data_IF_744562000583
#
_entry.id   IF_744562000583
#
_cell.length_a   1.000
_cell.length_b   1.000
_cell.length_c   1.000
_cell.angle_alpha   90.00
_cell.angle_beta   90.00
_cell.angle_gamma   90.00
#
_symmetry.space_group_name_H-M   'P 1'
#
loop_
_entity.id
_entity.type
_entity.pdbx_description
1 polymer ?
#
# COMPACT_ATOMS: atom_id res chain seq x y z
N UNK A 1 -18.49 17.86 -9.33
CA UNK A 1 -18.39 18.40 -7.98
C UNK A 1 -17.66 17.55 -7.28
N UNK A 2 -16.15 18.04 -7.15
CA UNK A 2 -15.32 17.74 -6.33
C UNK A 2 -15.06 18.26 -4.72
N UNK A 3 -15.02 17.37 -4.03
CA UNK A 3 -14.74 17.76 -2.85
C UNK A 3 -14.15 16.83 -1.33
N UNK A 4 -12.53 16.53 -1.90
CA UNK A 4 -12.17 15.67 -1.08
C UNK A 4 -11.37 16.42 0.14
N UNK A 5 -11.73 16.35 1.32
CA UNK A 5 -10.62 16.80 2.57
C UNK A 5 -10.68 16.11 3.35
N UNK A 6 -9.39 15.97 3.01
CA UNK A 6 -8.40 15.12 4.00
C UNK A 6 -7.30 16.05 5.05
N UNK A 7 -8.13 15.60 6.42
CA UNK A 7 -7.84 16.30 7.42
C UNK A 7 -6.27 16.09 8.34
N UNK A 8 -5.71 17.04 8.43
CA UNK A 8 -4.14 16.73 8.77
C UNK A 8 -4.13 17.70 9.82
N UNK A 9 -4.38 17.06 11.30
CA UNK A 9 -3.72 17.54 12.55
C UNK A 9 -2.14 18.28 12.48
N UNK A 10 -1.79 19.36 12.26
CA UNK A 10 -0.40 19.74 12.52
C UNK A 10 -0.47 19.90 14.13
N UNK A 11 0.52 18.99 14.50
CA UNK A 11 0.89 19.09 16.15
C UNK A 11 2.13 20.15 16.60
N UNK A 12 1.64 21.44 17.19
CA UNK A 12 2.52 22.27 17.98
C UNK A 12 3.87 21.58 18.05
N UNK A 13 4.85 21.72 17.60
CA UNK A 13 5.79 21.95 18.05
C UNK A 13 6.85 23.20 18.67
N UNK A 14 6.99 23.49 19.46
CA UNK A 14 7.18 24.59 20.34
C UNK A 14 8.29 24.40 21.08
N UNK A 15 9.51 24.86 20.11
CA UNK A 15 11.06 25.10 20.48
C UNK A 15 11.43 26.31 19.48
N UNK A 16 12.04 27.48 20.29
CA UNK A 16 12.59 27.93 19.72
C UNK A 16 11.97 29.43 19.25
N UNK A 17 11.39 30.47 19.95
CA UNK A 17 11.27 31.66 19.51
C UNK A 17 12.45 32.45 19.86
N UNK A 18 13.52 32.11 20.82
CA UNK A 18 14.74 32.91 20.95
C UNK A 18 15.75 33.17 19.48
N UNK A 19 15.64 32.39 18.69
CA UNK A 19 16.71 32.06 18.00
C UNK A 19 16.26 33.01 16.41
N UNK A 20 14.86 33.50 16.29
CA UNK A 20 14.71 34.42 15.10
C UNK A 20 14.75 36.00 15.45
N UNK A 21 14.68 36.27 16.92
CA UNK A 21 15.11 37.63 17.48
C UNK A 21 16.42 38.25 17.35
N UNK A 22 17.22 37.62 17.54
CA UNK A 22 18.98 37.28 17.15
C UNK A 22 18.55 38.11 15.57
N UNK A 23 18.71 37.45 14.98
CA UNK A 23 18.60 37.27 13.32
C UNK A 23 17.77 38.97 12.55
N UNK A 24 16.82 39.48 13.53
CA UNK A 24 16.22 40.54 13.17
C UNK A 24 17.55 41.85 13.40
N UNK A 25 18.53 41.69 14.63
CA UNK A 25 18.70 42.53 15.11
C UNK A 25 19.96 42.79 14.40
N UNK A 26 20.91 42.36 14.29
CA UNK A 26 22.09 41.97 12.88
C UNK A 26 21.96 42.74 11.67
N UNK A 27 20.20 42.67 11.04
CA UNK A 27 20.21 43.36 10.01
C UNK A 27 20.19 44.94 9.84
N UNK A 28 20.04 44.65 11.29
CA UNK A 28 20.09 46.71 11.08
C UNK A 28 21.67 47.06 11.32
N UNK A 29 22.26 46.55 11.99
CA UNK A 29 23.79 47.20 11.77
C UNK A 29 24.26 47.10 10.48
N UNK A 30 23.79 46.48 9.24
CA UNK A 30 24.58 47.01 7.99
C UNK A 30 24.02 47.70 6.89
N UNK A 31 23.54 48.74 7.75
CA UNK A 31 22.69 49.75 7.01
C UNK A 31 23.91 51.09 7.03
N UNK A 32 24.79 51.46 6.58
CA UNK A 32 25.54 52.58 6.99
C UNK A 32 26.91 52.76 6.51
N UNK A 33 27.64 51.84 5.85
CA UNK A 33 28.56 52.06 4.83
C UNK A 33 28.08 51.55 3.40
N UNK A 34 27.84 53.08 3.07
CA UNK A 34 27.99 53.31 1.74
C UNK A 34 28.92 52.30 0.96
N UNK A 35 29.29 51.47 0.34
CA UNK A 35 30.32 50.64 -0.17
C UNK A 35 30.29 51.82 -1.61
N UNK A 36 31.04 53.19 -1.49
CA UNK A 36 31.16 53.59 -2.61
C UNK A 36 32.30 52.36 -3.32
N UNK A 37 32.09 52.07 -4.87
CA UNK A 37 33.15 51.94 -5.67
C UNK A 37 34.29 52.58 -5.53
N UNK A 38 35.21 52.71 -4.46
CA UNK A 38 36.59 53.21 -4.64
C UNK A 38 37.60 52.68 -5.65
N UNK A 39 37.75 53.18 -6.32
CA UNK A 39 38.11 52.94 -7.97
C UNK A 39 37.37 52.12 -8.70
N UNK A 40 37.26 53.28 -9.92
CA UNK A 40 36.91 52.34 -11.04
C UNK A 40 37.17 50.91 -11.74
N UNK A 41 38.35 50.80 -10.85
CA UNK A 41 39.22 49.67 -11.20
C UNK A 41 39.90 48.70 -10.10
N UNK A 42 39.64 47.66 -10.19
CA UNK A 42 39.95 47.05 -8.92
C UNK A 42 40.95 46.22 -8.84
N UNK A 43 42.28 46.58 -8.52
CA UNK A 43 43.74 46.80 -9.00
C UNK A 43 44.10 45.05 -7.98
N UNK A 44 43.37 44.20 -7.92
CA UNK A 44 43.46 43.27 -7.07
C UNK A 44 44.86 42.30 -7.35
N UNK A 45 45.56 42.37 -8.23
CA UNK A 45 47.10 42.05 -8.51
C UNK A 45 48.03 42.62 -9.26
N UNK A 46 47.97 43.99 -8.83
CA UNK A 46 49.04 45.36 -9.55
C UNK A 46 49.96 44.66 -8.29
N UNK A 47 50.40 44.41 -6.86
CA UNK A 47 51.09 44.39 -5.80
C UNK A 47 51.54 42.71 -5.90
N UNK A 48 51.15 42.02 -7.33
CA UNK A 48 51.83 40.80 -7.00
C UNK A 48 52.86 41.22 -8.24
N UNK A 49 53.89 41.38 -7.85
CA UNK A 49 55.45 41.03 -9.22
C UNK A 49 55.12 39.98 -9.96
N UNK A 50 55.27 40.13 -11.54
CA UNK A 50 54.22 39.48 -12.04
C UNK A 50 55.82 38.59 -12.29
N UNK A 51 55.89 37.61 -11.60
CA UNK A 51 57.10 36.42 -11.41
C UNK A 51 56.27 35.67 -12.09
N UNK A 52 56.68 35.08 -13.57
CA UNK A 52 56.97 34.25 -14.54
C UNK A 52 58.10 33.64 -13.70
N UNK A 53 58.18 32.23 -13.18
CA UNK A 53 59.71 32.16 -12.94
C UNK A 53 60.54 31.76 -14.33
N UNK A 54 61.38 32.49 -14.39
CA UNK A 54 62.29 32.62 -15.24
C UNK A 54 62.72 30.97 -15.16
N UNK A 55 63.42 30.45 -15.71
CA UNK A 55 63.91 28.75 -15.66
C UNK A 55 65.07 29.23 -15.16
N UNK A 56 65.72 28.79 -13.74
CA UNK A 56 66.67 28.72 -13.28
C UNK A 56 66.49 29.92 -11.97
N UNK A 57 65.60 31.00 -11.67
CA UNK A 57 65.97 31.88 -10.98
C UNK A 57 65.13 31.45 -9.41
N UNK A 58 64.59 30.44 -9.87
CA UNK A 58 63.49 29.56 -8.21
C UNK A 58 64.54 29.78 -7.33
N UNK A 59 64.45 30.55 -5.87
CA UNK A 59 65.62 29.96 -5.02
C UNK A 59 64.56 29.14 -3.86
N UNK A 60 65.28 27.79 -4.22
CA UNK A 60 64.75 27.20 -3.04
C UNK A 60 64.51 27.56 -1.74
N UNK A 61 62.89 26.96 -1.44
CA UNK A 61 62.60 27.11 -0.05
C UNK A 61 63.01 27.17 0.74
N UNK A 62 63.47 27.86 1.96
CA UNK A 62 64.37 27.29 2.78
C UNK A 62 64.24 26.61 3.58
N UNK A 63 65.47 25.43 4.54
CA UNK A 63 65.31 24.43 5.03
C UNK A 63 64.13 24.11 6.31
N UNK A 64 64.01 25.61 6.81
CA UNK A 64 62.93 25.80 7.87
C UNK A 64 61.64 25.65 6.87
N UNK A 65 61.01 26.26 6.28
CA UNK A 65 59.74 26.34 5.50
C UNK A 65 59.64 24.55 5.08
N UNK A 66 60.73 24.27 4.18
CA UNK A 66 60.37 22.90 3.78
C UNK A 66 59.91 21.62 5.26
N UNK A 67 60.39 22.10 6.60
CA UNK A 67 60.72 21.04 7.57
C UNK A 67 58.85 21.70 8.47
N UNK A 68 58.60 22.73 7.98
CA UNK A 68 57.10 22.86 8.51
C UNK A 68 55.93 22.45 7.55
N UNK A 69 56.26 21.96 6.32
CA UNK A 69 55.66 20.93 5.21
C UNK A 69 55.73 19.88 5.33
N UNK A 70 56.33 19.48 6.61
CA UNK A 70 56.47 17.65 6.96
C UNK A 70 57.44 16.82 5.57
N UNK A 71 57.45 16.20 6.09
CA UNK A 71 58.61 14.86 5.73
C UNK A 71 57.85 14.45 3.90
N UNK A 72 58.33 14.27 2.51
CA UNK A 72 57.95 14.14 1.57
C UNK A 72 57.57 13.12 1.40
N UNK A 73 56.19 12.19 0.39
CA UNK A 73 55.61 11.38 0.33
C UNK A 73 55.16 11.07 -0.94
N UNK A 74 55.78 10.96 -1.77
CA UNK A 74 55.38 10.49 -3.76
C UNK A 74 53.94 9.77 -3.27
N UNK A 75 53.18 10.34 -3.86
CA UNK A 75 51.59 10.13 -4.21
C UNK A 75 51.79 10.10 -5.45
N UNK A 76 51.86 9.06 -6.79
CA UNK A 76 50.83 8.84 -7.51
C UNK A 76 52.14 9.28 -8.67
N UNK A 77 53.60 9.00 -8.40
CA UNK A 77 54.34 9.77 -8.75
C UNK A 77 54.77 11.16 -8.56
N UNK A 78 54.06 11.39 -7.88
CA UNK A 78 54.12 13.34 -7.49
C UNK A 78 54.67 13.39 -5.76
N UNK A 79 55.67 13.87 -6.00
CA UNK A 79 56.20 14.43 -4.84
C UNK A 79 55.16 15.33 -4.07
N UNK A 80 54.35 15.08 -2.72
CA UNK A 80 53.98 15.71 -1.77
C UNK A 80 54.01 16.23 -0.38
N UNK A 81 53.97 17.24 0.05
CA UNK A 81 54.76 17.31 1.15
C UNK A 81 53.33 18.31 2.09
N UNK A 82 52.93 17.44 3.27
CA UNK A 82 51.64 18.36 4.09
C UNK A 82 52.31 17.73 5.36
N UNK A 83 51.72 19.11 6.27
CA UNK A 83 51.50 18.47 7.43
C UNK A 83 50.40 17.46 7.98
N UNK A 84 51.45 16.46 9.23
CA UNK A 84 50.84 14.85 9.26
C UNK A 84 49.37 15.82 10.11
N UNK A 85 49.53 16.62 10.78
CA UNK A 85 48.36 16.71 11.75
C UNK A 85 46.85 17.23 11.09
N UNK A 86 47.11 18.09 9.72
CA UNK A 86 46.22 18.17 8.54
C UNK A 86 45.66 17.12 7.75
N UNK A 87 46.79 16.18 7.33
CA UNK A 87 46.46 14.87 6.60
C UNK A 87 45.63 13.62 7.74
N UNK A 88 45.64 14.20 8.53
CA UNK A 88 44.92 13.33 9.61
C UNK A 88 43.69 13.98 9.92
N UNK A 89 43.68 15.14 9.81
CA UNK A 89 42.13 15.73 10.11
C UNK A 89 41.26 15.37 9.33
N UNK A 90 41.79 15.51 7.59
CA UNK A 90 41.11 15.37 6.81
C UNK A 90 40.64 14.00 6.38
N UNK A 91 41.33 13.11 6.74
CA UNK A 91 41.46 11.57 6.76
C UNK A 91 40.48 11.43 7.82
N UNK A 92 39.90 11.79 8.90
CA UNK A 92 39.52 11.61 9.44
C UNK A 92 38.06 12.05 9.20
N UNK A 93 38.20 13.22 9.02
CA UNK A 93 36.93 13.95 7.90
C UNK A 93 36.12 13.14 6.95
N UNK A 94 37.08 12.73 5.93
CA UNK A 94 36.62 11.98 4.68
C UNK A 94 36.13 10.09 5.02
N UNK A 95 37.09 9.94 6.11
CA UNK A 95 36.51 8.69 6.99
C UNK A 95 35.10 8.52 7.30
N UNK A 96 34.64 9.65 8.42
CA UNK A 96 33.29 9.94 8.57
C UNK A 96 32.23 10.31 7.90
N UNK A 97 32.61 11.00 6.77
CA UNK A 97 31.64 11.16 5.73
C UNK A 97 31.36 10.47 4.95
N UNK A 98 31.94 9.39 4.23
CA UNK A 98 32.26 8.10 3.74
C UNK A 98 31.71 7.23 4.66
N UNK A 99 31.49 6.91 5.78
CA UNK A 99 30.98 5.93 6.93
C UNK A 99 29.56 6.19 6.95
N UNK A 100 29.45 7.74 7.29
CA UNK A 100 27.67 8.53 7.29
C UNK A 100 27.20 7.75 5.96
N UNK A 101 27.40 8.27 4.59
CA UNK A 101 26.92 7.89 3.27
C UNK A 101 26.44 6.51 2.93
N UNK A 102 28.03 5.62 3.26
CA UNK A 102 27.54 4.44 3.55
C UNK A 102 26.13 3.47 4.74
N UNK A 103 26.04 4.29 5.70
CA UNK A 103 24.86 4.00 6.33
C UNK A 103 23.91 4.54 6.11
N UNK A 104 23.57 5.66 5.28
CA UNK A 104 22.69 6.09 4.54
C UNK A 104 22.02 5.32 3.43
N UNK A 105 23.19 4.85 2.58
CA UNK A 105 22.58 4.09 1.39
C UNK A 105 22.18 2.82 1.93
N UNK A 106 22.86 1.99 3.16
CA UNK A 106 22.34 0.80 3.59
C UNK A 106 21.40 1.36 4.04
N UNK A 107 20.91 1.98 4.99
CA UNK A 107 19.15 2.21 5.31
C UNK A 107 18.11 2.45 4.19
N UNK A 108 18.47 3.07 3.63
CA UNK A 108 17.97 3.18 1.66
C UNK A 108 17.62 1.94 1.37
N UNK A 109 18.70 1.13 1.01
CA UNK A 109 18.83 -0.51 0.26
C UNK A 109 17.69 -1.28 1.51
N UNK A 110 17.91 -0.92 2.50
CA UNK A 110 17.30 -2.01 3.23
C UNK A 110 15.70 -1.63 3.51
N UNK A 111 15.43 -0.15 3.07
CA UNK A 111 13.71 -0.02 2.88
C UNK A 111 13.31 -0.06 1.51
N UNK A 112 14.42 0.04 0.78
CA UNK A 112 14.04 -0.04 -0.76
C UNK A 112 13.28 -1.99 -0.81
N UNK A 113 14.39 -2.34 0.00
CA UNK A 113 13.85 -4.38 -0.12
C UNK A 113 13.19 -4.70 0.74
N UNK A 114 12.83 -3.80 1.47
CA UNK A 114 11.69 -4.47 2.37
C UNK A 114 10.24 -3.74 1.52
N UNK A 115 10.31 -2.78 0.78
CA UNK A 115 8.63 -2.60 0.03
C UNK A 115 9.17 -3.40 -1.03
N UNK A 116 9.91 -3.83 -2.02
CA UNK A 116 10.23 -4.50 -2.71
C UNK A 116 9.45 -6.00 -2.30
N UNK A 117 9.77 -6.67 -1.23
CA UNK A 117 9.70 -7.67 -0.41
C UNK A 117 7.94 -7.78 -0.24
N UNK A 118 7.52 -6.63 0.24
CA UNK A 118 6.08 -6.21 0.30
C UNK A 118 5.29 -6.24 -0.65
N UNK A 119 6.07 -5.40 -2.28
CA UNK A 119 5.32 -5.31 -3.43
C UNK A 119 5.09 -6.83 -4.02
N UNK A 120 6.37 -8.02 -3.74
CA UNK A 120 6.52 -8.73 -4.18
C UNK A 120 5.19 -10.07 -3.29
N UNK A 121 5.11 -9.74 -2.29
CA UNK A 121 3.87 -10.48 -1.64
C UNK A 121 2.58 -10.43 -1.47
N UNK A 122 2.53 -8.92 -2.61
CA UNK A 122 0.94 -8.59 -2.54
C UNK A 122 0.53 -8.66 -4.02
N UNK A 123 1.90 -8.92 -4.74
CA UNK A 123 1.48 -9.49 -6.32
C UNK A 123 1.60 -10.75 -6.51
N UNK A 124 2.19 -11.72 -5.53
CA UNK A 124 2.40 -13.20 -5.42
C UNK A 124 0.90 -13.58 -5.14
N UNK A 125 0.42 -12.83 -4.25
CA UNK A 125 -1.20 -12.94 -3.63
C UNK A 125 -1.97 -12.42 -4.69
N UNK A 126 -2.17 -11.37 -5.17
CA UNK A 126 -3.05 -10.97 -6.68
C UNK A 126 -3.12 -12.01 -7.75
N UNK A 127 -1.69 -12.49 -7.74
CA UNK A 127 -1.31 -13.47 -9.18
C UNK A 127 -1.78 -14.58 -8.38
N UNK A 128 -2.08 -15.09 -7.28
CA UNK A 128 -2.60 -16.68 -6.94
C UNK A 128 -4.48 -16.43 -7.10
N UNK A 129 -4.64 -15.21 -7.03
CA UNK A 129 -5.91 -14.77 -6.65
C UNK A 129 -6.82 -14.93 -8.02
N UNK A 130 -6.09 -14.23 -9.23
CA UNK A 130 -6.47 -14.61 -10.62
C UNK A 130 -6.22 -15.94 -10.97
N UNK A 131 -7.57 -16.30 -11.73
CA UNK A 131 -7.22 -17.26 -12.85
C UNK A 131 -7.36 -17.01 -14.34
N UNK A 132 -6.35 -16.83 -15.27
CA UNK A 132 -6.20 -16.64 -16.19
C UNK A 132 -6.98 -16.86 -17.28
N UNK A 133 -7.98 -17.85 -16.91
CA UNK A 133 -8.76 -17.94 -17.93
C UNK A 133 -9.97 -17.06 -17.67
N UNK A 134 -10.47 -16.15 -16.87
CA UNK A 134 -11.27 -15.45 -16.62
C UNK A 134 -10.95 -13.82 -17.02
N UNK A 135 -11.39 -13.49 -18.13
CA UNK A 135 -11.30 -12.01 -18.56
C UNK A 135 -11.57 -10.60 -17.53
N UNK A 136 -10.83 -10.11 -16.53
CA UNK A 136 -11.15 -9.29 -15.43
C UNK A 136 -11.62 -7.91 -16.61
N UNK A 137 -11.38 -7.18 -17.48
CA UNK A 137 -11.33 -5.97 -17.86
C UNK A 137 -13.26 -5.86 -18.36
N UNK A 138 -13.75 -6.76 -19.16
CA UNK A 138 -15.43 -6.86 -19.08
C UNK A 138 -15.81 -6.79 -18.48
N UNK A 139 -15.63 -8.25 -17.26
CA UNK A 139 -16.37 -8.70 -16.49
C UNK A 139 -15.95 -8.03 -15.49
N UNK A 140 -15.10 -6.70 -14.54
CA UNK A 140 -15.28 -5.82 -13.99
C UNK A 140 -15.75 -4.92 -13.64
N UNK A 141 -16.21 -4.46 -15.25
CA UNK A 141 -16.92 -3.38 -16.04
C UNK A 141 -18.43 -3.53 -15.23
N UNK A 142 -19.12 -4.95 -15.75
CA UNK A 142 -20.09 -5.29 -15.05
C UNK A 142 -20.41 -5.48 -13.92
N UNK A 143 -19.53 -5.85 -12.69
CA UNK A 143 -19.36 -5.80 -11.77
C UNK A 143 -19.77 -4.20 -11.06
N UNK A 144 -18.86 -2.90 -11.79
CA UNK A 144 -19.50 -1.74 -11.49
C UNK A 144 -20.64 -1.19 -11.69
N UNK A 145 -21.36 -1.67 -12.85
CA UNK A 145 -22.51 -1.31 -13.20
C UNK A 145 -23.71 -2.51 -12.07
N UNK A 146 -23.85 -3.50 -12.14
CA UNK A 146 -24.32 -4.43 -10.53
C UNK A 146 -24.12 -3.33 -9.59
N UNK A 147 -23.00 -2.71 -9.23
CA UNK A 147 -22.94 -2.34 -7.69
C UNK A 147 -23.83 -0.67 -8.05
N UNK A 148 -23.49 -0.29 -9.09
CA UNK A 148 -24.50 0.78 -9.34
C UNK A 148 -25.54 0.91 -9.52
N UNK A 149 -26.24 -0.12 -10.16
CA UNK A 149 -27.78 -0.93 -10.29
C UNK A 149 -28.01 -0.85 -8.57
N UNK A 150 -27.34 -1.06 -7.66
CA UNK A 150 -27.91 -1.62 -6.49
C UNK A 150 -27.87 0.06 -5.61
N UNK A 151 -27.07 1.11 -6.05
CA UNK A 151 -27.78 2.50 -5.89
C UNK A 151 -28.51 3.14 -6.09
N UNK A 152 -29.17 2.90 -7.58
CA UNK A 152 -30.52 3.25 -8.06
C UNK A 152 -31.66 2.23 -6.89
N UNK A 153 -31.45 1.12 -7.22
CA UNK A 153 -32.88 -0.16 -6.17
C UNK A 153 -32.80 0.84 -4.75
N UNK A 154 -31.92 1.12 -4.23
CA UNK A 154 -31.76 1.91 -2.66
C UNK A 154 -31.99 3.27 -2.67
N UNK A 155 -32.21 4.03 -3.88
CA UNK A 155 -32.74 5.63 -3.81
C UNK A 155 -33.53 6.21 -2.59
N UNK A 156 -34.66 5.45 -2.86
CA UNK A 156 -35.99 5.77 -1.91
C UNK A 156 -35.70 4.78 -0.96
N UNK A 157 -34.91 3.96 -0.34
CA UNK A 157 -35.02 3.37 1.15
C UNK A 157 -34.13 3.80 2.00
N UNK A 158 -34.54 3.45 3.50
CA UNK A 158 -33.61 3.82 4.51
C UNK A 158 -32.08 3.74 3.94
N UNK A 159 -31.07 5.03 5.25
CA UNK A 159 -30.04 5.49 5.05
C UNK A 159 -28.91 4.18 5.42
N UNK A 160 -29.56 2.82 5.95
CA UNK A 160 -28.91 1.85 6.06
C UNK A 160 -28.78 0.98 4.53
N UNK A 161 -29.92 0.77 4.03
CA UNK A 161 -29.99 -0.16 3.02
C UNK A 161 -29.55 0.53 2.09
N UNK A 162 -29.38 2.19 2.07
CA UNK A 162 -28.76 3.07 0.60
C UNK A 162 -27.08 2.96 1.16
N UNK A 163 -26.76 2.17 1.99
CA UNK A 163 -25.20 2.19 2.69
C UNK A 163 -24.78 0.53 2.15
N UNK A 164 -25.88 -0.28 2.23
CA UNK A 164 -25.34 -1.60 2.24
C UNK A 164 -25.82 -2.25 0.51
N UNK A 165 -26.93 -1.79 0.03
CA UNK A 165 -27.59 -2.27 -0.78
C UNK A 165 -26.53 -1.99 -2.48
N UNK A 166 -24.92 -0.86 -2.16
CA UNK A 166 -24.25 -1.55 -3.17
C UNK A 166 -23.35 -2.16 -3.07
N UNK A 167 -22.84 -2.38 -1.72
CA UNK A 167 -22.34 -3.50 -1.75
C UNK A 167 -22.49 -5.15 -1.79
N UNK A 168 -23.82 -5.29 -1.48
CA UNK A 168 -24.59 -6.70 -1.53
C UNK A 168 -24.57 -6.81 -3.04
N UNK A 169 -25.51 -5.63 -4.36
CA UNK A 169 -25.30 -5.95 -5.62
C UNK A 169 -23.68 -5.95 -6.33
N UNK A 170 -22.82 -5.39 -5.50
CA UNK A 170 -21.65 -5.67 -5.61
C UNK A 170 -20.88 -6.73 -5.12
N UNK A 171 -21.07 -7.43 -4.35
CA UNK A 171 -20.76 -8.82 -3.79
C UNK A 171 -21.26 -9.79 -4.67
N UNK A 172 -22.91 -9.41 -5.02
CA UNK A 172 -23.73 -10.17 -6.04
C UNK A 172 -22.95 -10.13 -7.21
N UNK A 173 -22.67 -9.51 -7.76
CA UNK A 173 -22.18 -9.23 -9.39
C UNK A 173 -20.81 -9.91 -9.45
N UNK A 174 -20.15 -9.62 -8.22
CA UNK A 174 -18.56 -10.08 -8.35
C UNK A 174 -18.99 -12.14 -7.94
N UNK A 175 -19.94 -12.44 -7.49
CA UNK A 175 -19.98 -13.68 -7.46
C UNK A 175 -20.34 -14.86 -8.72
N UNK A 176 -21.08 -13.48 -8.93
CA UNK A 176 -21.92 -13.85 -10.81
C UNK A 176 -20.63 -13.99 -11.79
N UNK A 177 -19.79 -12.51 -11.96
CA UNK A 177 -18.87 -12.46 -12.83
C UNK A 177 -17.84 -12.80 -12.59
N UNK A 178 -17.23 -13.14 -11.60
CA UNK A 178 -16.03 -13.85 -11.76
C UNK A 178 -16.28 -14.94 -10.57
N UNK A 179 -16.71 -15.93 -10.78
CA UNK A 179 -17.29 -16.85 -9.83
C UNK A 179 -16.20 -17.91 -9.28
N UNK A 180 -14.80 -17.76 -10.39
CA UNK A 180 -13.20 -18.36 -9.48
C UNK A 180 -12.69 -17.42 -8.57
N UNK A 181 -12.14 -16.41 -9.27
CA UNK A 181 -11.46 -15.24 -8.40
C UNK A 181 -12.48 -15.03 -7.16
N UNK A 182 -13.68 -15.02 -6.96
CA UNK A 182 -14.33 -14.99 -6.02
C UNK A 182 -14.50 -16.13 -4.86
N UNK A 183 -14.25 -17.59 -5.35
CA UNK A 183 -13.79 -18.73 -4.38
C UNK A 183 -12.52 -18.48 -3.73
N UNK A 184 -11.26 -18.03 -4.82
CA UNK A 184 -10.11 -17.90 -4.19
C UNK A 184 -10.24 -16.60 -3.08
N UNK A 185 -10.47 -15.82 -3.78
CA UNK A 185 -10.47 -14.66 -2.87
C UNK A 185 -11.34 -15.01 -0.97
N UNK A 186 -12.24 -15.86 -1.03
CA UNK A 186 -12.82 -16.59 0.36
C UNK A 186 -12.14 -17.48 0.85
N UNK A 187 -11.40 -18.05 -0.20
CA UNK A 187 -10.29 -18.95 0.53
C UNK A 187 -8.76 -18.21 1.41
N UNK A 188 -8.55 -16.95 0.62
CA UNK A 188 -7.88 -16.31 1.08
C UNK A 188 -7.87 -15.62 2.32
N UNK A 189 -9.06 -15.18 2.52
CA UNK A 189 -9.84 -14.41 3.60
C UNK A 189 -9.98 -15.26 4.72
N UNK A 190 -10.42 -16.63 4.36
CA UNK A 190 -11.07 -17.52 5.24
C UNK A 190 -9.43 -18.42 6.14
N UNK A 191 -8.49 -18.19 5.32
CA UNK A 191 -6.69 -18.49 5.90
C UNK A 191 -6.15 -17.33 6.37
N UNK A 192 -6.65 -16.27 6.37
CA UNK A 192 -5.90 -15.44 7.05
C UNK A 192 -7.16 -14.62 8.30
N UNK A 193 -8.77 -15.28 8.58
CA UNK A 193 -9.00 -15.14 9.49
C UNK A 193 -8.86 -15.90 10.42
N UNK A 194 -8.36 -17.25 10.02
CA UNK A 194 -7.73 -18.62 10.75
C UNK A 194 -6.72 -17.98 11.39
N UNK A 195 -5.86 -17.07 11.04
CA UNK A 195 -5.01 -17.22 11.65
C UNK A 195 -4.90 -15.59 12.38
N UNK A 196 -5.49 -14.90 12.21
CA UNK A 196 -5.53 -13.71 13.03
C UNK A 196 -6.62 -13.56 13.80
N UNK A 197 -7.80 -14.76 13.31
CA UNK A 197 -9.07 -14.21 14.21
C UNK A 197 -9.31 -15.61 14.66
N UNK A 198 -8.65 -16.43 15.05
CA UNK A 198 -9.81 -17.95 15.23
C UNK A 198 -11.12 -17.78 15.62
N UNK A 199 -11.58 -16.88 16.93
CA UNK A 199 -12.75 -17.37 17.33
C UNK A 199 -13.69 -16.64 16.31
N UNK A 200 -13.40 -15.74 15.22
CA UNK A 200 -14.62 -15.42 14.97
C UNK A 200 -14.89 -16.64 13.44
N UNK A 201 -13.50 -17.18 12.97
CA UNK A 201 -13.48 -18.47 12.17
C UNK A 201 -14.27 -19.47 12.66
N UNK A 202 -14.25 -19.48 14.00
CA UNK A 202 -15.08 -20.75 14.45
C UNK A 202 -16.82 -20.30 14.91
N UNK A 203 -17.15 -19.25 14.36
CA UNK A 203 -18.89 -18.66 15.08
C UNK A 203 -18.90 -18.92 13.38
N UNK A 204 -18.27 -18.27 12.30
CA UNK A 204 -18.68 -18.47 11.26
C UNK A 204 -18.91 -19.96 10.77
N UNK A 205 -17.81 -20.74 10.83
CA UNK A 205 -18.00 -22.46 11.16
C UNK A 205 -19.63 -22.81 11.69
N UNK A 206 -19.77 -22.59 12.50
CA UNK A 206 -21.14 -22.57 13.16
C UNK A 206 -22.14 -21.77 12.89
N UNK A 207 -21.65 -20.92 12.45
CA UNK A 207 -23.24 -19.83 11.55
C UNK A 207 -23.34 -20.97 10.45
N UNK A 208 -22.58 -21.45 9.17
CA UNK A 208 -22.80 -22.03 8.14
C UNK A 208 -23.15 -23.03 9.02
N UNK A 209 -23.00 -24.02 9.27
CA UNK A 209 -23.13 -25.63 10.01
C UNK A 209 -24.79 -25.18 10.13
N UNK A 210 -25.16 -24.64 10.82
CA UNK A 210 -26.47 -23.77 11.36
C UNK A 210 -27.33 -23.81 10.06
N UNK A 211 -26.75 -23.50 9.04
CA UNK A 211 -27.83 -22.77 7.87
C UNK A 211 -28.04 -24.10 7.39
N UNK A 212 -26.66 -24.73 6.64
CA UNK A 212 -27.14 -26.52 6.33
C UNK A 212 -27.86 -27.07 6.83
N UNK A 213 -28.02 -27.21 8.22
CA UNK A 213 -29.45 -27.92 8.94
C UNK A 213 -29.99 -27.18 8.70
N UNK A 214 -30.61 -26.36 8.71
CA UNK A 214 -32.28 -25.41 8.25
C UNK A 214 -32.53 -25.69 7.27
N UNK A 215 -31.71 -25.55 5.93
CA UNK A 215 -31.85 -26.16 4.39
C UNK A 215 -32.36 -27.87 4.37
N UNK A 216 -31.66 -28.65 4.89
CA UNK A 216 -31.90 -29.96 5.18
C UNK A 216 -33.50 -30.47 5.85
N UNK A 217 -33.52 -29.19 6.70
CA UNK A 217 -35.22 -29.86 7.78
C UNK A 217 -36.29 -28.93 6.72
N UNK A 218 -35.36 -27.55 6.27
CA UNK A 218 -36.57 -27.31 5.16
C UNK A 218 -36.89 -28.33 4.21
N UNK A 219 -36.03 -29.23 3.40
CA UNK A 219 -36.14 -29.83 2.26
C UNK A 219 -37.10 -31.66 3.11
N UNK A 220 -36.68 -31.45 3.78
CA UNK A 220 -37.06 -33.15 5.15
C UNK A 220 -38.71 -32.30 5.31
N UNK A 221 -39.34 -31.13 5.71
CA UNK A 221 -40.29 -30.32 5.81
C UNK A 221 -41.12 -30.86 4.89
N UNK A 222 -40.89 -30.08 3.63
CA UNK A 222 -41.47 -30.13 1.99
C UNK A 222 -41.23 -31.30 1.52
N UNK A 223 -40.47 -32.56 1.51
CA UNK A 223 -40.48 -33.78 1.56
C UNK A 223 -41.59 -34.47 2.64
N UNK A 224 -41.91 -33.84 4.03
CA UNK A 224 -42.27 -34.82 4.69
C UNK A 224 -44.58 -33.95 4.21
N UNK A 225 -44.17 -32.54 4.23
CA UNK A 225 -45.89 -32.11 3.05
C UNK A 225 -46.12 -32.95 2.05
N UNK A 226 -45.20 -32.86 1.24
CA UNK A 226 -46.01 -33.86 -0.25
C UNK A 226 -46.41 -35.20 0.08
N UNK A 227 -45.94 -36.20 1.35
CA UNK A 227 -46.00 -37.38 1.68
C UNK A 227 -47.32 -37.51 2.57
N UNK A 228 -47.80 -36.28 3.21
CA UNK A 228 -48.82 -36.49 3.92
C UNK A 228 -50.29 -35.59 2.88
N UNK A 229 -50.17 -34.89 2.08
CA UNK A 229 -50.96 -34.53 1.13
C UNK A 229 -51.18 -35.87 0.07
N UNK A 230 -50.30 -36.59 -0.37
CA UNK A 230 -50.63 -37.97 -1.20
C UNK A 230 -51.20 -39.03 0.17
N UNK A 231 -51.03 -39.35 1.45
CA UNK A 231 -51.50 -40.01 2.50
C UNK A 231 -53.09 -39.24 2.39
N UNK A 232 -53.56 -38.29 2.31
CA UNK A 232 -54.80 -37.58 2.46
C UNK A 232 -55.48 -37.47 1.67
N UNK A 233 -54.84 -37.79 0.52
CA UNK A 233 -55.31 -37.94 -0.95
C UNK A 233 -56.10 -39.49 -1.28
N UNK A 234 -55.27 -40.40 -0.54
CA UNK A 234 -55.16 -41.88 -0.13
C UNK A 234 -56.69 -41.84 0.26
N UNK A 235 -56.57 -41.35 1.63
CA UNK A 235 -57.52 -41.46 2.54
C UNK A 235 -58.89 -40.79 1.85
N UNK A 236 -58.78 -39.22 1.56
CA UNK A 236 -60.13 -39.44 1.05
C UNK A 236 -60.62 -40.20 -0.44
N UNK A 237 -59.51 -41.07 -0.84
CA UNK A 237 -60.23 -41.65 -1.76
C UNK A 237 -60.65 -42.71 -1.38
N UNK A 238 -60.00 -43.70 -0.49
CA UNK A 238 -60.69 -44.58 0.37
C UNK A 238 -62.09 -44.37 0.94
N UNK A 239 -62.45 -43.38 1.69
CA UNK A 239 -63.05 -43.26 2.04
C UNK A 239 -64.70 -42.74 1.03
N UNK A 240 -64.40 -42.39 0.41
CA UNK A 240 -65.25 -42.19 -0.75
C UNK A 240 -65.70 -43.98 -1.62
N UNK A 241 -64.18 -44.70 -1.57
CA UNK A 241 -64.85 -46.20 -1.79
C UNK A 241 -65.70 -46.39 -1.26
N UNK A 242 -65.20 -46.61 0.62
CA UNK A 242 -66.25 -47.32 1.46
C UNK A 242 -67.55 -46.64 1.57
N UNK A 243 -67.93 -45.36 0.99
CA UNK A 243 -69.16 -44.60 1.20
C UNK A 243 -69.76 -45.37 0.28
N UNK A 244 -69.55 -45.35 -0.70
CA UNK A 244 -69.79 -45.67 -2.53
C UNK A 244 -70.30 -47.22 -2.84
N UNK A 245 -69.55 -48.12 -2.09
CA UNK A 245 -69.00 -49.44 -2.15
C UNK A 245 -68.31 -49.67 -3.45
N UNK A 246 -67.78 -48.51 -3.78
CA UNK A 246 -66.84 -48.37 -5.45
C UNK A 246 -65.56 -48.60 -5.28
N UNK A 247 -64.75 -49.87 -5.95
CA UNK A 247 -63.22 -50.31 -5.84
C UNK A 247 -62.97 -49.41 -7.39
N UNK A 248 -62.27 -47.94 -7.11
CA UNK A 248 -61.47 -47.15 -7.41
C UNK A 248 -60.53 -47.01 -8.13
N UNK A 249 -59.98 -48.60 -7.56
CA UNK A 249 -57.96 -48.90 -7.60
C UNK A 249 -57.84 -49.39 -9.42
N UNK A 250 -58.95 -49.34 -10.37
CA UNK A 250 -58.42 -49.35 -11.85
C UNK A 250 -57.85 -48.25 -12.42
N UNK A 251 -56.61 -48.55 -11.96
CA UNK A 251 -56.29 -47.27 -13.46
C UNK A 251 -56.22 -47.55 -14.66
N UNK A 252 -57.77 -47.10 -15.41
CA UNK A 252 -58.08 -46.94 -16.60
C UNK A 252 -56.37 -46.08 -17.59
N UNK A 253 -55.43 -46.79 -17.79
CA UNK A 253 -54.51 -46.73 -18.47
C UNK A 253 -54.70 -47.06 -20.35
N UNK A 254 -55.63 -45.85 -21.11
CA UNK A 254 -55.86 -45.92 -22.29
C UNK A 254 -54.67 -45.63 -22.75
N UNK A 255 -53.83 -47.16 -23.50
CA UNK A 255 -52.93 -46.43 -24.41
C UNK A 255 -53.75 -46.64 -25.76
N UNK A 256 -54.18 -45.57 -26.40
CA UNK A 256 -54.21 -45.16 -27.46
C UNK A 256 -52.88 -44.98 -28.61
N UNK A 257 -53.00 -45.43 -29.60
CA UNK A 257 -52.07 -45.58 -30.95
C UNK A 257 -51.67 -44.00 -31.49
#
# INVERSE_FOLDING_TARGET
>A
MAVFYRSVKAGTFLVGASSTLLCLNQLNNNANSIILNESTRRDFYEDDDQITPIPGTVIPASASELEVLGPNKLVSGVSVRSPSVLENFFKSVRQESLNYYQNVENKFNELTDKYYTKEREVTSTISSLHDRREDLFPNSIYIVVGTLAGTIVARRRNILIRALSPLVFGLFSFAIFLPQTFENSKKLVWKLEQKNLPEFASRQKLAAEKVDSLVNDVEKTAGEGKRKIDSTIKDTRKLIADVTGLNIDQEVTKKGK
#
